data_IF_307252748776
#
_entry.id   IF_307252748776
#
_cell.length_a   1.000
_cell.length_b   1.000
_cell.length_c   1.000
_cell.angle_alpha   90.00
_cell.angle_beta   90.00
_cell.angle_gamma   90.00
#
_symmetry.space_group_name_H-M   'P 1'
#
loop_
_entity.id
_entity.type
_entity.pdbx_description
1 polymer ?
#
# COMPACT_ATOMS: atom_id res chain seq x y z
N UNK A 1 35.97 8.87 41.55
CA UNK A 1 34.74 9.52 42.21
C UNK A 1 34.12 8.96 40.61
N UNK A 2 32.85 7.88 40.79
CA UNK A 2 32.21 7.76 39.48
C UNK A 2 30.93 8.43 39.55
N UNK A 3 30.49 8.55 38.31
CA UNK A 3 29.61 8.76 38.07
C UNK A 3 28.02 7.79 37.58
N UNK A 4 27.33 7.54 38.40
CA UNK A 4 26.27 6.16 37.81
C UNK A 4 25.28 6.30 37.54
N UNK A 5 25.16 6.62 36.03
CA UNK A 5 24.35 6.48 35.00
C UNK A 5 23.40 5.48 36.04
N UNK A 6 21.98 6.01 35.68
CA UNK A 6 21.07 4.80 36.73
C UNK A 6 19.87 4.40 35.71
N UNK A 7 19.49 3.67 34.49
CA UNK A 7 19.00 4.15 33.50
C UNK A 7 17.64 3.24 34.30
N UNK A 8 16.40 3.33 34.16
CA UNK A 8 14.93 3.24 34.32
C UNK A 8 13.81 2.73 32.93
N UNK A 9 13.87 1.58 32.37
CA UNK A 9 12.88 1.43 31.19
C UNK A 9 11.51 1.80 31.64
N UNK A 10 11.35 2.73 31.04
CA UNK A 10 9.59 2.88 31.59
C UNK A 10 8.99 2.61 30.08
N UNK A 11 8.34 1.55 29.65
CA UNK A 11 7.93 1.08 28.81
C UNK A 11 6.20 1.64 29.04
N UNK A 12 5.90 3.06 28.69
CA UNK A 12 4.52 3.30 28.60
C UNK A 12 3.34 2.75 27.60
N UNK A 13 2.78 1.48 27.85
CA UNK A 13 1.76 0.65 27.62
C UNK A 13 0.96 0.76 28.04
N UNK A 14 0.22 1.77 28.38
CA UNK A 14 -0.87 2.05 29.82
C UNK A 14 -1.48 0.69 29.91
N UNK A 15 -1.29 -0.04 30.69
CA UNK A 15 -2.14 -0.90 31.45
C UNK A 15 -1.40 -0.96 32.50
N UNK A 16 -1.86 -0.65 33.65
CA UNK A 16 -0.88 -0.73 34.70
C UNK A 16 0.73 -1.03 35.34
N UNK A 17 0.77 0.27 36.08
CA UNK A 17 1.61 1.09 36.67
C UNK A 17 1.61 -0.15 37.95
N UNK A 18 2.29 -1.91 37.80
CA UNK A 18 3.06 -2.87 38.44
C UNK A 18 4.39 -2.44 39.00
N UNK A 19 4.94 -1.84 39.33
CA UNK A 19 6.44 -2.31 40.74
C UNK A 19 7.40 -1.67 39.46
N UNK A 20 8.22 -0.98 40.10
CA UNK A 20 9.57 -0.68 39.52
C UNK A 20 10.15 -2.00 39.64
N UNK A 21 10.48 -2.82 39.04
CA UNK A 21 11.36 -4.03 38.65
C UNK A 21 12.35 -3.24 38.85
N UNK A 22 13.65 -4.09 40.15
CA UNK A 22 14.33 -3.72 41.11
C UNK A 22 15.96 -3.76 40.80
N UNK A 23 15.78 -3.54 38.93
CA UNK A 23 16.88 -4.12 37.93
C UNK A 23 17.55 -2.54 37.64
N UNK A 24 18.22 -1.69 38.42
CA UNK A 24 19.06 -0.61 37.40
C UNK A 24 20.12 -1.21 37.32
N UNK A 25 20.11 -0.82 35.73
CA UNK A 25 21.22 -1.66 35.20
C UNK A 25 22.31 -0.50 34.95
N UNK A 26 23.90 -0.49 35.35
CA UNK A 26 24.44 1.03 34.94
C UNK A 26 24.84 0.49 33.76
N UNK A 27 24.84 2.33 32.49
CA UNK A 27 25.51 2.13 31.19
C UNK A 27 26.83 2.51 31.64
N UNK A 28 27.32 1.21 30.50
CA UNK A 28 28.82 1.05 30.33
C UNK A 28 29.57 2.32 29.19
N UNK A 29 30.26 2.84 29.05
CA UNK A 29 30.59 3.85 27.99
C UNK A 29 30.32 2.90 26.65
N UNK A 30 30.17 3.30 25.42
CA UNK A 30 29.95 2.88 23.93
C UNK A 30 29.48 1.22 24.20
N UNK A 31 28.71 0.82 25.66
CA UNK A 31 27.80 -0.11 25.38
C UNK A 31 26.16 0.63 24.82
N UNK A 32 25.69 -0.57 24.51
CA UNK A 32 24.10 -0.56 24.55
C UNK A 32 23.23 -0.05 25.44
N UNK A 33 22.97 0.74 25.90
CA UNK A 33 22.16 1.26 27.08
C UNK A 33 20.58 0.86 27.57
N UNK A 34 20.00 1.03 25.96
CA UNK A 34 18.58 0.69 25.91
C UNK A 34 18.11 0.53 24.55
N UNK A 35 16.99 -0.03 24.61
CA UNK A 35 16.45 -0.22 23.12
C UNK A 35 14.99 0.44 23.17
N UNK A 36 14.49 1.15 22.38
CA UNK A 36 13.34 1.71 22.40
C UNK A 36 12.77 1.57 21.01
N UNK A 37 10.91 1.25 20.36
CA UNK A 37 10.73 1.29 19.35
C UNK A 37 10.89 2.72 18.75
N UNK A 38 10.22 2.68 17.29
CA UNK A 38 10.03 4.23 16.80
C UNK A 38 9.04 5.51 17.24
N UNK A 39 9.27 6.30 17.63
CA UNK A 39 8.01 7.73 18.00
C UNK A 39 8.07 6.69 19.72
N UNK A 40 8.51 6.00 20.37
CA UNK A 40 8.23 5.69 21.52
C UNK A 40 9.24 7.00 22.94
N UNK A 41 9.06 7.47 23.59
CA UNK A 41 9.89 8.55 24.62
C UNK A 41 10.25 7.47 25.22
N UNK A 42 11.70 7.26 25.74
CA UNK A 42 12.69 6.68 26.10
C UNK A 42 13.10 7.91 27.57
N UNK A 43 12.86 7.26 29.00
CA UNK A 43 13.39 8.45 29.87
C UNK A 43 14.28 7.68 30.35
N UNK A 44 15.37 8.54 30.38
CA UNK A 44 16.79 8.64 31.35
C UNK A 44 16.81 9.32 32.16
N UNK A 45 17.26 8.88 33.40
CA UNK A 45 17.55 8.90 34.72
C UNK A 45 18.87 9.18 34.67
N UNK A 46 19.55 10.30 35.14
CA UNK A 46 20.84 10.90 35.49
C UNK A 46 20.87 11.09 36.27
N UNK A 47 21.74 10.53 37.45
CA UNK A 47 21.72 10.89 38.93
C UNK A 47 23.62 11.24 38.87
N UNK A 48 23.47 12.22 39.70
CA UNK A 48 24.53 12.87 40.41
C UNK A 48 24.88 13.05 41.49
N UNK A 49 25.49 11.80 41.94
CA UNK A 49 26.01 11.73 43.44
C UNK A 49 26.93 12.61 44.08
N UNK A 50 27.89 13.61 43.51
CA UNK A 50 28.86 14.64 43.84
C UNK A 50 28.20 15.65 43.82
N UNK A 51 27.25 16.24 43.60
CA UNK A 51 26.09 17.32 44.28
C UNK A 51 27.21 18.45 43.47
N UNK A 52 27.90 18.77 42.51
CA UNK A 52 28.58 19.57 41.71
C UNK A 52 27.99 20.65 41.55
N UNK A 53 26.70 20.38 41.53
CA UNK A 53 26.10 22.43 40.84
C UNK A 53 26.41 22.60 40.23
N UNK A 54 26.94 22.37 39.04
CA UNK A 54 27.30 22.18 37.49
C UNK A 54 25.93 22.04 36.71
N UNK A 55 25.84 22.69 35.75
CA UNK A 55 24.94 22.73 34.62
C UNK A 55 25.27 21.38 33.69
N UNK A 56 23.86 20.84 33.99
CA UNK A 56 24.69 18.92 33.20
C UNK A 56 24.25 19.38 31.71
N UNK A 57 24.54 19.37 30.63
CA UNK A 57 24.50 19.43 29.19
C UNK A 57 24.70 17.75 28.46
N UNK A 58 24.03 18.01 27.29
CA UNK A 58 23.95 16.27 26.20
C UNK A 58 24.08 17.00 24.98
N UNK A 59 24.89 16.00 24.35
CA UNK A 59 25.21 15.94 23.01
C UNK A 59 24.14 14.84 22.40
N UNK A 60 23.60 14.95 21.21
CA UNK A 60 23.05 13.72 20.57
C UNK A 60 23.38 13.51 19.10
N UNK A 61 24.21 12.31 18.92
CA UNK A 61 24.67 11.67 17.43
C UNK A 61 23.45 10.59 17.22
N UNK A 62 22.76 11.72 16.08
CA UNK A 62 22.20 10.27 15.13
C UNK A 62 22.63 10.87 13.83
N UNK A 63 22.41 9.25 12.69
CA UNK A 63 22.97 9.31 11.15
C UNK A 63 24.28 10.43 10.88
N UNK A 64 24.77 10.65 11.96
CA UNK A 64 25.91 11.51 11.30
C UNK A 64 25.36 13.03 11.34
N UNK A 65 24.39 13.45 12.27
CA UNK A 65 24.07 14.79 12.46
C UNK A 65 24.27 15.38 13.75
N UNK A 66 24.88 16.17 14.63
CA UNK A 66 25.11 16.69 16.05
C UNK A 66 23.75 17.29 16.14
N UNK A 67 23.37 16.65 17.21
CA UNK A 67 22.01 17.88 17.75
C UNK A 67 22.58 18.62 18.92
N UNK A 68 22.58 19.74 19.04
CA UNK A 68 23.34 20.52 20.02
C UNK A 68 21.87 21.22 20.72
N UNK A 69 22.06 21.53 22.32
CA UNK A 69 20.34 21.77 22.87
C UNK A 69 19.26 22.14 22.26
N UNK A 70 18.15 22.10 22.12
CA UNK A 70 16.93 22.51 21.46
C UNK A 70 16.06 22.29 20.51
N UNK A 71 17.18 21.84 19.63
CA UNK A 71 16.59 21.35 18.14
C UNK A 71 16.57 19.99 17.93
N UNK A 72 15.38 19.10 17.26
CA UNK A 72 15.02 18.34 16.56
C UNK A 72 15.50 16.59 16.59
N UNK A 73 15.10 16.16 17.46
CA UNK A 73 14.51 15.32 17.70
C UNK A 73 13.78 15.11 18.87
N UNK A 74 12.67 14.67 18.76
CA UNK A 74 11.09 14.43 19.07
C UNK A 74 11.21 14.61 20.31
N UNK A 75 10.89 15.62 20.82
CA UNK A 75 11.16 16.28 22.63
C UNK A 75 12.20 15.59 23.38
N UNK A 76 12.86 16.19 23.59
CA UNK A 76 13.98 16.32 24.80
C UNK A 76 13.55 17.41 25.85
N UNK A 77 13.20 16.79 27.10
CA UNK A 77 12.68 17.41 28.25
C UNK A 77 13.66 17.19 29.01
N UNK A 78 13.86 18.15 30.47
CA UNK A 78 15.22 17.77 31.27
C UNK A 78 14.21 18.29 32.57
N UNK A 79 14.00 17.58 33.72
CA UNK A 79 13.44 17.77 34.74
C UNK A 79 14.39 17.28 35.77
N UNK A 80 14.82 18.72 36.40
CA UNK A 80 15.66 18.07 37.69
C UNK A 80 15.17 18.25 39.02
N UNK A 81 15.72 17.00 39.63
CA UNK A 81 15.03 16.63 41.00
C UNK A 81 15.90 16.56 42.03
N UNK A 82 16.33 17.85 43.02
CA UNK A 82 16.59 17.35 44.17
C UNK A 82 16.32 16.35 44.96
N UNK A 83 17.13 15.07 45.17
CA UNK A 83 16.69 14.10 46.10
C UNK A 83 18.08 14.71 47.18
N UNK A 84 17.85 14.03 48.57
CA UNK A 84 18.29 13.99 49.60
C UNK A 84 19.56 13.05 49.05
N UNK A 85 20.84 13.85 48.89
CA UNK A 85 22.82 13.24 48.32
C UNK A 85 22.65 13.13 47.13
N UNK A 86 21.73 13.74 46.24
CA UNK A 86 21.81 13.55 44.46
C UNK A 86 21.39 14.54 43.63
N UNK A 87 21.60 15.21 42.99
CA UNK A 87 21.32 15.97 42.13
C UNK A 87 20.31 14.74 41.03
N UNK A 88 19.27 14.55 40.73
CA UNK A 88 18.57 13.53 39.56
C UNK A 88 17.97 14.43 38.41
N UNK A 89 18.22 14.42 37.31
CA UNK A 89 18.28 14.87 35.81
C UNK A 89 17.16 13.69 34.75
N UNK A 90 15.84 14.07 34.50
CA UNK A 90 15.64 12.68 34.01
C UNK A 90 15.75 14.13 32.21
N UNK A 91 16.34 12.88 31.84
CA UNK A 91 16.06 13.47 30.19
C UNK A 91 15.23 12.07 29.22
N UNK A 92 14.53 12.88 28.69
CA UNK A 92 13.88 12.34 27.72
C UNK A 92 14.27 12.52 26.51
N UNK A 93 14.00 11.17 25.57
CA UNK A 93 14.20 11.08 24.20
C UNK A 93 13.55 10.44 23.79
N UNK A 94 13.07 10.64 22.49
CA UNK A 94 12.45 10.00 21.36
C UNK A 94 12.80 10.33 19.67
N UNK A 95 12.73 9.20 18.99
CA UNK A 95 12.80 9.52 17.69
C UNK A 95 12.45 8.48 16.83
N UNK A 96 11.70 9.19 15.63
CA UNK A 96 10.83 8.61 14.49
C UNK A 96 11.25 7.87 13.61
N UNK A 97 13.14 7.89 13.68
CA UNK A 97 14.19 6.73 12.65
C UNK A 97 14.42 5.62 13.27
N UNK A 98 14.25 4.81 12.62
CA UNK A 98 15.09 3.49 13.33
C UNK A 98 16.91 3.69 13.31
N UNK A 99 17.69 3.41 13.63
CA UNK A 99 18.95 3.27 14.16
C UNK A 99 19.77 3.84 15.40
N UNK A 100 20.88 4.03 15.60
CA UNK A 100 21.97 4.41 16.92
C UNK A 100 21.86 5.46 17.29
N UNK A 101 20.82 6.11 17.79
CA UNK A 101 21.52 7.06 18.72
C UNK A 101 22.71 7.29 19.82
N UNK A 102 23.95 7.84 19.70
CA UNK A 102 25.26 8.18 20.49
C UNK A 102 24.89 9.08 21.72
N UNK A 103 24.22 9.27 22.95
CA UNK A 103 24.35 10.02 23.39
C UNK A 103 25.53 10.57 24.46
N UNK A 104 26.23 11.39 24.74
CA UNK A 104 26.83 11.89 25.37
C UNK A 104 26.45 13.34 26.36
N UNK A 105 27.30 12.87 27.13
CA UNK A 105 26.88 14.00 28.77
C UNK A 105 27.91 14.90 29.06
N UNK A 106 28.26 15.66 29.25
CA UNK A 106 28.98 16.81 29.89
C UNK A 106 28.31 17.72 30.73
N UNK A 107 29.30 17.86 31.75
CA UNK A 107 28.96 18.17 33.40
C UNK A 107 29.52 19.32 33.56
N UNK A 108 29.32 20.71 33.65
CA UNK A 108 30.27 21.76 33.73
C UNK A 108 31.59 21.96 32.58
N UNK A 109 30.85 20.98 31.34
CA UNK A 109 32.03 21.64 29.80
C UNK A 109 32.63 20.23 30.45
N UNK A 110 32.63 19.17 31.01
CA UNK A 110 33.76 18.11 31.19
C UNK A 110 33.42 17.01 30.97
N UNK A 111 33.72 15.84 29.92
CA UNK A 111 33.07 14.55 29.83
C UNK A 111 33.06 13.79 30.65
N UNK A 112 31.76 12.96 30.93
CA UNK A 112 31.37 12.21 32.12
C UNK A 112 32.08 10.69 31.38
N UNK A 113 33.04 10.03 32.09
CA UNK A 113 33.73 8.78 31.44
C UNK A 113 32.86 7.73 31.41
N UNK A 114 31.38 7.28 31.96
CA UNK A 114 30.81 7.12 31.52
C UNK A 114 29.60 7.02 30.27
N UNK A 115 30.48 8.17 29.44
CA UNK A 115 29.49 8.75 28.15
C UNK A 115 30.99 8.30 27.38
N UNK A 116 30.70 8.33 26.00
CA UNK A 116 29.41 8.11 25.43
C UNK A 116 28.71 7.13 25.95
N UNK A 117 27.36 6.52 25.72
CA UNK A 117 26.47 5.39 25.24
C UNK A 117 25.58 5.30 24.13
N UNK A 118 25.30 4.09 24.20
CA UNK A 118 24.66 3.94 22.92
C UNK A 118 22.73 3.96 23.11
N UNK A 119 22.10 4.35 22.46
CA UNK A 119 20.35 4.07 22.43
C UNK A 119 19.98 3.73 21.01
N UNK A 120 19.37 2.31 20.91
CA UNK A 120 19.13 1.69 19.65
C UNK A 120 16.82 1.98 19.44
N UNK A 121 16.84 2.67 18.78
CA UNK A 121 15.91 2.83 18.19
C UNK A 121 15.45 1.94 16.66
N UNK A 122 14.39 0.64 17.52
CA UNK A 122 14.07 -0.71 16.77
C UNK A 122 12.79 0.09 15.77
N UNK A 123 12.20 -0.83 15.17
CA UNK A 123 11.55 -0.10 14.18
C UNK A 123 10.08 -0.55 15.01
N UNK A 124 9.08 0.16 14.85
CA UNK A 124 7.97 -0.59 15.55
C UNK A 124 7.02 -1.77 15.49
N UNK A 125 6.73 -2.27 16.23
CA UNK A 125 6.46 -4.08 16.16
C UNK A 125 4.56 -3.83 16.08
N UNK A 126 4.74 -3.87 14.35
CA UNK A 126 3.11 -4.39 14.30
C UNK A 126 2.09 -5.32 14.22
N UNK A 127 2.47 -5.76 15.16
CA UNK A 127 2.19 -7.34 15.05
C UNK A 127 3.26 -8.66 14.42
N UNK A 128 2.37 -9.57 14.33
CA UNK A 128 2.94 -10.92 13.43
C UNK A 128 2.63 -10.86 12.10
N UNK A 129 1.98 -10.36 11.87
CA UNK A 129 1.38 -10.09 10.38
C UNK A 129 2.73 -9.89 9.36
N UNK A 130 3.28 -10.39 8.34
CA UNK A 130 3.74 -9.93 7.42
C UNK A 130 3.33 -8.90 6.49
N UNK A 131 2.12 -8.41 6.70
CA UNK A 131 1.05 -7.47 5.78
C UNK A 131 1.21 -6.07 6.58
N UNK A 132 1.73 -5.76 7.27
CA UNK A 132 1.90 -4.60 8.46
C UNK A 132 3.44 -4.24 8.56
N UNK A 133 3.34 -3.20 8.74
CA UNK A 133 5.09 -2.91 8.67
C UNK A 133 5.19 -1.66 9.00
N UNK A 134 6.14 -0.78 10.05
CA UNK A 134 5.95 0.49 10.31
C UNK A 134 6.48 1.79 9.07
N UNK A 135 6.21 2.74 8.70
CA UNK A 135 6.23 3.78 8.32
C UNK A 135 7.54 4.83 8.65
N UNK A 136 8.09 5.56 8.21
CA UNK A 136 9.26 6.39 8.14
C UNK A 136 9.13 7.43 10.11
N UNK A 137 7.45 7.06 10.33
CA UNK A 137 7.32 8.08 11.66
C UNK A 137 6.95 6.84 12.65
N UNK A 138 7.33 5.56 12.29
CA UNK A 138 6.73 4.10 13.05
C UNK A 138 5.09 4.16 13.42
N UNK A 139 4.33 4.57 12.64
CA UNK A 139 3.08 4.11 12.37
C UNK A 139 2.98 2.69 11.48
N UNK A 140 2.17 2.05 11.98
CA UNK A 140 1.30 0.90 11.04
C UNK A 140 0.64 1.02 9.99
N UNK A 141 1.72 0.79 8.94
CA UNK A 141 0.79 0.25 7.75
C UNK A 141 0.96 -0.45 6.54
N UNK A 142 0.22 -0.41 5.28
CA UNK A 142 0.74 -2.38 4.82
C UNK A 142 1.91 -1.93 4.35
N UNK A 143 2.32 -3.05 4.33
CA UNK A 143 3.81 -3.59 3.23
C UNK A 143 3.79 -3.67 1.85
N UNK A 144 5.18 -3.21 1.35
CA UNK A 144 4.99 -3.22 -0.21
C UNK A 144 4.39 -4.06 -0.52
N UNK A 145 3.10 -4.59 -1.32
CA UNK A 145 2.25 -5.39 -2.20
C UNK A 145 1.05 -5.66 -1.47
N UNK A 146 0.82 -4.66 -0.52
CA UNK A 146 -0.33 -5.16 0.32
C UNK A 146 -1.25 -3.97 0.22
N UNK A 147 -2.49 -3.88 0.28
CA UNK A 147 -3.46 -2.95 0.36
C UNK A 147 -4.81 -2.46 1.36
N UNK A 148 -5.02 -1.44 2.08
CA UNK A 148 -5.55 -1.40 3.13
C UNK A 148 -7.14 -1.40 2.46
N UNK A 149 -7.50 -2.57 2.97
CA UNK A 149 -9.01 -2.62 2.71
C UNK A 149 -10.23 -3.42 4.16
N UNK A 150 -10.98 -2.52 4.50
CA UNK A 150 -11.75 -3.06 5.93
C UNK A 150 -10.74 -2.67 7.44
N UNK A 151 -10.16 -2.33 7.05
CA UNK A 151 -9.05 -1.91 8.62
C UNK A 151 -8.05 -3.40 8.78
N UNK A 152 -7.85 -3.91 7.52
CA UNK A 152 -7.05 -5.30 6.71
C UNK A 152 -6.05 -4.53 6.03
N UNK A 153 -4.75 -5.56 5.90
CA UNK A 153 -4.04 -5.48 4.45
C UNK A 153 -4.38 -6.56 3.96
N UNK A 154 -4.51 -6.16 2.48
CA UNK A 154 -4.86 -7.45 1.11
C UNK A 154 -3.71 -7.75 0.66
N UNK A 155 -3.51 -8.98 0.23
CA UNK A 155 -2.19 -8.70 -0.88
C UNK A 155 -3.04 -8.25 -2.08
N UNK A 156 -2.15 -7.60 -3.42
CA UNK A 156 -2.67 -6.85 -4.45
C UNK A 156 -2.77 -8.00 -5.62
N UNK A 157 -1.78 -9.03 -5.27
CA UNK A 157 -1.80 -9.96 -6.00
C UNK A 157 -2.75 -10.93 -5.62
N UNK A 158 -3.72 -10.77 -5.16
CA UNK A 158 -5.38 -11.35 -4.91
C UNK A 158 -6.20 -10.55 -5.13
N UNK A 159 -6.51 -9.55 -4.74
CA UNK A 159 -7.12 -8.70 -5.22
C UNK A 159 -7.46 -8.31 -6.91
N UNK A 160 -6.32 -8.02 -7.58
CA UNK A 160 -6.68 -7.47 -8.81
C UNK A 160 -7.13 -8.90 -9.99
N UNK A 161 -6.49 -10.37 -9.52
CA UNK A 161 -7.34 -11.22 -10.56
C UNK A 161 -8.66 -11.06 -9.88
N UNK A 162 -8.92 -11.12 -8.78
CA UNK A 162 -10.49 -10.99 -7.81
C UNK A 162 -11.41 -10.00 -8.83
N UNK A 163 -10.83 -8.75 -9.06
CA UNK A 163 -11.88 -8.21 -9.67
C UNK A 163 -11.68 -8.46 -10.95
N UNK A 164 -10.48 -8.63 -11.86
CA UNK A 164 -10.67 -8.64 -13.57
C UNK A 164 -10.84 -9.67 -13.59
N UNK A 165 -11.01 -10.52 -13.41
CA UNK A 165 -11.61 -11.85 -13.52
C UNK A 165 -12.86 -12.15 -13.60
N UNK A 166 -14.18 -11.60 -12.35
CA UNK A 166 -15.07 -11.49 -13.06
C UNK A 166 -15.85 -10.49 -14.25
N UNK A 167 -15.05 -9.39 -14.19
CA UNK A 167 -14.88 -8.60 -15.08
C UNK A 167 -15.13 -8.95 -16.47
N UNK A 168 -14.28 -9.73 -17.04
CA UNK A 168 -14.04 -10.54 -18.11
C UNK A 168 -14.80 -11.38 -18.36
N UNK A 169 -15.27 -12.27 -17.22
CA UNK A 169 -16.58 -13.42 -17.94
C UNK A 169 -17.50 -12.86 -18.03
N UNK A 170 -17.64 -11.40 -17.46
CA UNK A 170 -19.25 -11.03 -17.33
C UNK A 170 -19.00 -10.42 -18.78
N UNK A 171 -18.05 -9.44 -19.51
CA UNK A 171 -18.00 -9.14 -20.82
C UNK A 171 -17.76 -10.42 -21.89
N UNK A 172 -17.06 -11.36 -21.71
CA UNK A 172 -17.64 -12.64 -22.67
C UNK A 172 -18.74 -13.09 -23.05
N UNK A 173 -19.36 -12.92 -21.30
CA UNK A 173 -21.01 -13.74 -21.58
C UNK A 173 -21.92 -12.50 -22.22
N UNK A 174 -21.84 -11.55 -22.12
CA UNK A 174 -22.35 -10.35 -22.67
C UNK A 174 -22.20 -10.52 -24.26
N UNK A 175 -20.56 -10.99 -24.91
CA UNK A 175 -20.39 -10.76 -26.06
C UNK A 175 -20.95 -12.15 -26.95
N UNK A 176 -20.98 -12.96 -26.63
CA UNK A 176 -21.70 -14.37 -26.40
C UNK A 176 -23.44 -14.09 -26.45
N UNK A 177 -23.38 -13.36 -25.76
CA UNK A 177 -25.27 -13.36 -25.61
C UNK A 177 -25.97 -12.05 -27.20
N UNK A 178 -24.58 -11.34 -26.98
CA UNK A 178 -24.75 -9.87 -28.07
C UNK A 178 -24.87 -11.08 -29.54
N UNK A 179 -24.19 -12.15 -29.98
CA UNK A 179 -23.67 -12.84 -31.35
C UNK A 179 -25.16 -13.63 -31.08
N UNK A 180 -25.43 -13.84 -30.38
CA UNK A 180 -26.56 -15.07 -30.21
C UNK A 180 -27.97 -14.14 -30.98
N UNK A 181 -27.52 -12.99 -29.96
CA UNK A 181 -29.30 -12.21 -30.27
C UNK A 181 -28.94 -11.40 -31.57
N UNK A 182 -27.93 -10.98 -32.47
CA UNK A 182 -27.73 -10.53 -33.65
C UNK A 182 -28.10 -12.02 -34.78
N UNK A 183 -27.35 -13.28 -34.05
CA UNK A 183 -27.51 -14.27 -35.13
C UNK A 183 -29.44 -15.06 -35.33
N UNK A 184 -29.75 -14.68 -34.08
CA UNK A 184 -31.52 -14.82 -34.21
C UNK A 184 -31.97 -13.59 -35.11
N UNK A 185 -31.91 -12.60 -34.80
CA UNK A 185 -32.61 -10.98 -35.76
C UNK A 185 -32.03 -11.35 -36.90
N UNK A 186 -30.61 -12.20 -37.70
CA UNK A 186 -30.50 -12.20 -38.84
C UNK A 186 -31.40 -13.39 -39.34
N UNK A 187 -32.05 -14.31 -38.85
CA UNK A 187 -33.13 -15.31 -38.99
C UNK A 187 -34.61 -14.67 -39.45
N UNK A 188 -34.97 -13.78 -38.38
CA UNK A 188 -35.87 -12.91 -39.07
C UNK A 188 -35.96 -12.07 -40.20
N UNK A 189 -34.81 -12.00 -40.82
CA UNK A 189 -34.39 -11.54 -42.04
C UNK A 189 -34.88 -12.41 -43.08
N UNK A 190 -35.67 -12.18 -44.10
CA UNK A 190 -36.56 -13.12 -45.18
C UNK A 190 -35.07 -13.55 -46.02
N UNK A 191 -34.48 -14.91 -45.73
CA UNK A 191 -33.56 -14.95 -46.73
C UNK A 191 -33.97 -16.06 -47.60
N UNK A 192 -34.58 -15.82 -49.02
CA UNK A 192 -34.76 -16.31 -50.33
C UNK A 192 -33.82 -17.44 -50.29
N UNK A 193 -33.91 -18.63 -50.48
CA UNK A 193 -32.89 -19.69 -50.92
C UNK A 193 -32.79 -19.45 -52.16
N UNK A 194 -32.27 -19.54 -53.03
CA UNK A 194 -32.10 -19.45 -54.45
C UNK A 194 -32.84 -20.83 -55.35
N UNK A 195 -32.10 -21.91 -54.56
CA UNK A 195 -31.98 -22.73 -55.09
C UNK A 195 -33.75 -23.53 -54.64
N UNK A 196 -34.42 -23.27 -53.78
CA UNK A 196 -35.77 -23.34 -53.27
C UNK A 196 -36.28 -22.79 -54.53
N UNK A 197 -36.13 -21.79 -55.77
CA UNK A 197 -36.69 -21.13 -56.32
C UNK A 197 -36.18 -21.99 -57.81
N UNK A 198 -37.39 -22.71 -57.77
CA UNK A 198 -37.42 -23.62 -59.33
C UNK A 198 -37.67 -22.88 -60.46
N UNK A 199 -37.09 -22.77 -61.62
CA UNK A 199 -37.62 -21.96 -62.47
C UNK A 199 -37.69 -22.94 -64.05
N UNK A 200 -38.77 -23.19 -64.43
CA UNK A 200 -38.57 -23.56 -66.07
C UNK A 200 -37.63 -23.31 -66.76
N UNK A 201 -36.89 -24.80 -67.43
CA UNK A 201 -35.80 -24.36 -68.62
C UNK A 201 -36.63 -24.58 -69.69
N UNK A 202 -36.98 -23.82 -70.87
CA UNK A 202 -36.82 -22.60 -70.45
C UNK A 202 -37.44 -21.52 -69.61
N UNK A 203 -37.20 -20.24 -68.91
CA UNK A 203 -38.16 -19.66 -68.21
C UNK A 203 -39.25 -18.57 -68.56
N UNK A 204 -40.18 -19.22 -68.25
CA UNK A 204 -41.28 -18.35 -68.41
C UNK A 204 -41.68 -16.79 -67.93
N UNK A 205 -41.64 -15.95 -68.87
CA UNK A 205 -41.71 -14.44 -68.80
C UNK A 205 -43.10 -14.02 -68.46
N UNK A 206 -43.42 -13.72 -67.46
CA UNK A 206 -44.66 -13.12 -66.77
C UNK A 206 -44.88 -11.39 -67.52
N UNK A 207 -43.79 -11.07 -67.72
CA UNK A 207 -43.42 -9.52 -68.21
C UNK A 207 -41.84 -8.79 -68.56
N UNK A 208 -42.00 -7.71 -68.69
CA UNK A 208 -40.51 -7.13 -69.03
C UNK A 208 -40.88 -5.47 -68.88
N UNK A 209 -40.11 -5.13 -68.31
CA UNK A 209 -39.93 -3.29 -68.14
C UNK A 209 -38.83 -2.48 -67.91
N UNK A 210 -38.65 -1.29 -67.92
CA UNK A 210 -37.30 -0.34 -67.36
C UNK A 210 -36.56 -0.87 -66.44
N UNK A 211 -37.28 -1.66 -65.31
CA UNK A 211 -36.43 -1.88 -64.23
C UNK A 211 -36.07 -3.77 -64.48
N UNK A 212 -36.31 -4.42 -65.79
CA UNK A 212 -35.62 -5.84 -65.81
C UNK A 212 -36.94 -6.10 -66.19
N UNK A 213 -36.47 -7.59 -66.05
CA UNK A 213 -38.04 -8.96 -66.23
C UNK A 213 -38.62 -9.84 -64.90
N UNK A 214 -39.65 -9.87 -65.35
CA UNK A 214 -40.00 -10.80 -64.11
C UNK A 214 -40.48 -12.03 -64.61
N UNK A 215 -40.01 -13.20 -64.43
CA UNK A 215 -39.69 -14.82 -64.52
C UNK A 215 -41.03 -15.32 -63.35
N UNK A 216 -41.85 -16.46 -63.92
CA UNK A 216 -42.35 -16.91 -62.93
C UNK A 216 -41.67 -18.48 -62.29
N UNK A 217 -41.69 -18.58 -61.14
CA UNK A 217 -41.21 -19.50 -60.33
C UNK A 217 -41.81 -20.29 -59.39
N UNK A 218 -41.87 -21.47 -58.97
CA UNK A 218 -42.09 -22.02 -57.78
C UNK A 218 -41.07 -21.72 -56.78
N UNK A 219 -41.75 -21.29 -55.62
CA UNK A 219 -41.16 -21.51 -54.41
C UNK A 219 -41.80 -22.50 -53.12
N UNK A 220 -41.19 -23.33 -52.72
CA UNK A 220 -41.76 -24.33 -51.57
C UNK A 220 -43.30 -24.41 -52.43
N UNK A 221 -43.68 -24.49 -53.44
CA UNK A 221 -45.03 -25.32 -53.98
C UNK A 221 -45.68 -23.99 -54.33
N UNK A 222 -45.69 -23.08 -53.81
CA UNK A 222 -46.38 -22.40 -54.79
C UNK A 222 -46.12 -21.07 -55.49
N UNK A 223 -46.54 -20.59 -56.81
CA UNK A 223 -46.08 -19.85 -58.00
C UNK A 223 -45.57 -18.46 -57.38
N UNK A 224 -44.90 -18.05 -57.71
CA UNK A 224 -43.97 -16.91 -57.69
C UNK A 224 -43.99 -15.94 -58.39
N UNK A 225 -43.63 -14.97 -58.66
CA UNK A 225 -43.41 -13.79 -59.47
C UNK A 225 -41.80 -13.45 -59.05
N UNK A 226 -40.81 -13.48 -59.59
CA UNK A 226 -39.67 -12.96 -59.18
C UNK A 226 -39.01 -11.59 -60.20
N UNK A 227 -38.26 -10.84 -59.93
CA UNK A 227 -38.46 -9.87 -60.82
C UNK A 227 -36.58 -9.60 -60.59
N UNK A 228 -36.07 -9.89 -61.80
CA UNK A 228 -34.66 -9.92 -61.69
C UNK A 228 -34.37 -8.60 -62.24
N UNK A 229 -33.36 -8.12 -61.74
CA UNK A 229 -33.08 -6.99 -61.84
C UNK A 229 -32.19 -7.15 -63.00
N UNK A 230 -32.32 -6.64 -64.23
CA UNK A 230 -31.16 -6.29 -65.37
C UNK A 230 -30.06 -5.08 -65.41
N UNK A 231 -28.49 -5.66 -64.64
CA UNK A 231 -27.83 -5.31 -64.85
C UNK A 231 -27.73 -4.41 -66.12
N UNK A 232 -27.67 -3.54 -66.69
CA UNK A 232 -26.88 -3.18 -67.86
C UNK A 232 -25.53 -3.50 -67.51
N UNK A 233 -25.07 -4.87 -68.21
CA UNK A 233 -23.59 -4.66 -68.59
C UNK A 233 -23.35 -4.07 -69.06
N UNK A 234 -22.57 -2.66 -68.58
CA UNK A 234 -22.01 -2.07 -69.48
C UNK A 234 -20.59 -2.73 -70.09
N UNK A 235 -20.70 -2.95 -71.68
CA UNK A 235 -19.70 -3.45 -72.15
C UNK A 235 -18.87 -2.39 -72.25
N UNK A 236 -17.72 -3.70 -71.82
CA UNK A 236 -16.54 -3.12 -71.49
C UNK A 236 -15.36 -2.96 -73.42
N UNK A 237 -15.84 -1.80 -73.89
CA UNK A 237 -15.14 -1.92 -75.61
C UNK A 237 -13.48 -2.44 -75.06
N UNK A 238 -13.28 -3.49 -76.06
CA UNK A 238 -11.66 -3.58 -76.59
C UNK A 238 -11.44 -2.10 -77.16
#
# INVERSE_FOLDING_TARGET
AEMRLVMTRIVEKFSKVESWGSEVMPCTSMAKCAEAEQGVVIRLLLVDYLQRGKAVSWKIYSGGVVLLGNQTLTQTSLQIYNATGADISVLEVSSITVGTIVLEIEVGGEKVPESPFLLNVLPTDCGASRAWSPNEVGLCVCSSGFVPLGGDCVDRGVLIPAIIVPILAISAGLYVFYIKRKSALESLTWQIDEKELITEDPPKVLGAGGYGTVVQAKYRGTLVAIKSAGILMGRRGD
#
